data_IF_387187507032
#
_entry.id   IF_387187507032
#
_cell.length_a   1.000
_cell.length_b   1.000
_cell.length_c   1.000
_cell.angle_alpha   90.00
_cell.angle_beta   90.00
_cell.angle_gamma   90.00
#
_symmetry.space_group_name_H-M   'P 1'
#
loop_
_entity.id
_entity.type
_entity.pdbx_description
1 polymer ?
#
# COMPACT_ATOMS: atom_id res chain seq x y z
N UNK A 1 3.44 -48.90 23.19
CA UNK A 1 1.94 -48.39 22.58
C UNK A 1 2.71 -46.59 22.92
N UNK A 2 3.42 -46.01 22.66
CA UNK A 2 3.77 -44.21 22.41
C UNK A 2 3.34 -43.57 21.52
N UNK A 3 2.15 -42.85 21.29
CA UNK A 3 1.76 -41.96 20.66
C UNK A 3 2.67 -40.78 20.40
N UNK A 4 3.53 -40.59 19.32
CA UNK A 4 4.26 -39.36 19.26
C UNK A 4 2.92 -38.14 18.76
N UNK A 5 3.31 -36.83 19.34
CA UNK A 5 2.29 -35.69 18.83
C UNK A 5 2.93 -35.44 17.29
N UNK A 6 2.27 -35.03 16.92
CA UNK A 6 2.20 -34.75 15.11
C UNK A 6 3.03 -33.68 15.19
N UNK A 7 4.04 -32.99 14.82
CA UNK A 7 4.91 -31.67 14.99
C UNK A 7 4.14 -30.96 14.12
N UNK A 8 3.06 -30.06 15.12
CA UNK A 8 2.25 -29.14 14.44
C UNK A 8 3.34 -27.62 13.58
N UNK A 9 4.06 -27.85 12.45
CA UNK A 9 4.34 -26.87 12.12
C UNK A 9 3.70 -25.31 12.38
N UNK A 10 4.82 -24.70 13.66
CA UNK A 10 4.35 -23.63 13.56
C UNK A 10 4.26 -22.80 12.72
N UNK A 11 3.45 -22.58 11.29
CA UNK A 11 3.68 -20.91 10.11
C UNK A 11 3.64 -20.36 10.94
N UNK A 12 5.23 -19.90 10.58
CA UNK A 12 5.96 -18.75 11.22
C UNK A 12 4.78 -17.33 10.74
N UNK A 13 4.10 -17.07 11.74
CA UNK A 13 2.83 -16.30 11.57
C UNK A 13 3.39 -14.95 11.41
N UNK A 14 2.93 -14.42 10.43
CA UNK A 14 4.58 -13.69 9.36
C UNK A 14 4.12 -12.12 9.79
N UNK A 15 4.85 -11.73 10.79
CA UNK A 15 4.54 -10.49 11.09
C UNK A 15 4.48 -9.49 10.85
N UNK A 16 3.77 -8.53 11.52
CA UNK A 16 3.39 -6.95 10.42
C UNK A 16 4.34 -5.98 11.44
N UNK A 17 5.00 -6.37 12.77
CA UNK A 17 5.84 -5.81 13.48
C UNK A 17 6.73 -4.55 12.99
N UNK A 18 7.37 -4.92 11.88
CA UNK A 18 7.89 -3.47 11.34
C UNK A 18 7.04 -2.50 10.66
N UNK A 19 6.22 -2.54 10.52
CA UNK A 19 4.77 -1.35 10.01
C UNK A 19 4.31 -0.54 11.38
N UNK A 20 4.49 -1.06 12.81
CA UNK A 20 4.17 -0.31 14.14
C UNK A 20 5.63 0.08 14.17
N UNK A 21 6.47 0.18 14.21
CA UNK A 21 7.89 0.53 14.32
C UNK A 21 8.05 2.25 13.90
N UNK A 22 7.26 2.43 12.82
CA UNK A 22 7.77 3.75 12.26
C UNK A 22 6.29 4.59 12.63
N UNK A 23 7.33 5.63 12.46
CA UNK A 23 6.58 6.93 13.60
C UNK A 23 5.52 7.74 11.69
N UNK A 24 4.51 6.94 12.15
CA UNK A 24 3.66 7.58 10.95
C UNK A 24 2.20 7.59 12.41
N UNK A 25 0.93 8.64 11.82
CA UNK A 25 -0.22 8.52 12.07
C UNK A 25 -0.70 6.88 12.19
N UNK A 26 -1.43 6.89 13.24
CA UNK A 26 -1.91 5.35 13.26
C UNK A 26 -3.18 5.20 12.07
N UNK A 27 -3.63 5.74 11.76
CA UNK A 27 -4.22 6.09 10.15
C UNK A 27 -3.39 5.44 9.52
N UNK A 28 -2.33 5.77 8.81
CA UNK A 28 -1.89 5.08 7.91
C UNK A 28 -0.70 4.11 8.48
N UNK A 29 -0.78 3.60 9.76
CA UNK A 29 0.14 2.40 10.24
C UNK A 29 -1.09 1.46 10.13
N UNK A 30 -2.20 1.30 10.51
CA UNK A 30 -3.31 0.66 9.82
C UNK A 30 -3.58 0.54 8.83
N UNK A 31 -3.59 1.55 7.60
CA UNK A 31 -3.92 1.21 6.27
C UNK A 31 -2.72 0.62 5.85
N UNK A 32 -1.54 0.92 6.00
CA UNK A 32 -0.22 0.13 5.89
C UNK A 32 -0.45 -1.77 6.17
N UNK A 33 -0.92 -1.89 7.29
CA UNK A 33 -1.68 -3.04 7.49
C UNK A 33 -2.49 -3.60 7.38
N UNK A 34 -3.40 -2.94 6.53
CA UNK A 34 -4.82 -3.59 5.84
C UNK A 34 -4.19 -3.64 4.31
N UNK A 35 -3.04 -3.08 4.09
CA UNK A 35 -2.67 -3.62 2.47
C UNK A 35 -1.61 -4.87 2.77
N UNK A 36 -0.69 -4.55 3.78
CA UNK A 36 -0.03 -6.12 4.16
C UNK A 36 -1.06 -7.23 4.12
N UNK A 37 -2.65 -7.26 4.30
CA UNK A 37 -3.41 -8.57 4.02
C UNK A 37 -4.30 -7.95 3.48
N UNK A 38 -3.96 -7.57 2.16
CA UNK A 38 -4.74 -7.13 1.25
C UNK A 38 -6.45 -7.47 1.70
N UNK A 39 -6.50 -6.28 2.93
CA UNK A 39 -7.95 -6.15 3.43
C UNK A 39 -8.74 -4.48 3.05
N UNK A 40 -8.37 -3.87 1.99
CA UNK A 40 -8.97 -2.86 1.47
C UNK A 40 -10.03 -2.84 0.15
N UNK A 41 -10.53 -1.73 0.43
CA UNK A 41 -11.91 -2.34 -0.65
C UNK A 41 -11.78 -1.81 -2.22
N UNK A 42 -10.35 -2.71 -3.07
CA UNK A 42 -10.22 -2.94 -4.31
C UNK A 42 -11.64 -3.16 -4.61
N UNK A 43 -11.74 -3.52 -6.18
CA UNK A 43 -12.49 -4.51 -6.79
C UNK A 43 -12.72 -5.51 -6.45
N UNK A 44 -11.44 -6.27 -6.98
CA UNK A 44 -11.09 -7.87 -6.51
C UNK A 44 -12.19 -7.81 -4.89
N UNK A 45 -11.32 -7.28 -4.31
CA UNK A 45 -12.22 -7.45 -2.98
C UNK A 45 -13.57 -7.41 -2.58
N UNK A 46 -14.46 -6.55 -3.31
CA UNK A 46 -15.27 -6.21 -2.90
C UNK A 46 -16.19 -7.10 -4.38
N UNK A 47 -15.97 -7.39 -5.24
CA UNK A 47 -16.68 -8.83 -5.82
C UNK A 47 -16.31 -9.64 -5.06
N UNK A 48 -15.49 -10.12 -4.72
CA UNK A 48 -15.52 -11.19 -3.93
C UNK A 48 -16.13 -11.17 -2.54
N UNK A 49 -16.78 -10.25 -2.05
CA UNK A 49 -17.84 -10.24 -1.10
C UNK A 49 -19.05 -9.40 -1.69
N UNK A 50 -19.64 -9.80 -3.19
CA UNK A 50 -20.51 -9.73 -3.67
C UNK A 50 -21.03 -7.80 -3.73
N UNK A 51 -20.02 -6.98 -3.37
CA UNK A 51 -20.62 -5.56 -3.24
C UNK A 51 -20.14 -4.74 -4.46
N UNK A 52 -19.61 -5.41 -5.34
CA UNK A 52 -19.21 -4.62 -6.64
C UNK A 52 -19.47 -5.88 -7.80
N UNK A 53 -19.92 -5.08 -9.02
CA UNK A 53 -19.93 -5.78 -10.69
C UNK A 53 -19.99 -4.91 -11.30
N UNK A 54 -19.09 -5.58 -12.01
CA UNK A 54 -18.62 -4.69 -13.76
C UNK A 54 -17.91 -3.32 -13.77
N UNK A 55 -17.09 -3.44 -12.45
CA UNK A 55 -16.50 -1.65 -12.41
C UNK A 55 -14.65 -2.13 -13.00
N UNK A 56 -14.15 -0.84 -13.58
CA UNK A 56 -12.85 -1.04 -13.96
C UNK A 56 -12.06 -0.31 -13.17
N UNK A 57 -10.89 -0.29 -13.13
CA UNK A 57 -9.60 0.59 -12.48
C UNK A 57 -10.24 2.35 -12.78
N UNK A 58 -10.49 2.66 -11.64
CA UNK A 58 -10.91 4.27 -11.51
C UNK A 58 -9.89 5.31 -12.46
N UNK A 59 -8.28 4.57 -12.46
CA UNK A 59 -7.35 5.58 -13.24
C UNK A 59 -6.82 4.71 -14.40
N UNK A 60 -7.24 4.12 -15.48
CA UNK A 60 -6.38 3.81 -16.53
C UNK A 60 -7.32 2.23 -16.98
N UNK A 61 -8.46 1.91 -16.75
CA UNK A 61 -10.04 1.53 -17.24
C UNK A 61 -9.76 -0.22 -17.43
N UNK A 62 -8.47 -0.81 -16.57
CA UNK A 62 -8.06 -1.99 -16.28
C UNK A 62 -9.22 -3.00 -15.71
N UNK A 63 -10.07 -4.33 -16.36
CA UNK A 63 -11.28 -4.87 -15.80
C UNK A 63 -10.59 -5.18 -14.45
N UNK A 64 -9.49 -5.62 -13.93
CA UNK A 64 -9.30 -6.01 -12.59
C UNK A 64 -8.44 -5.05 -12.10
N UNK A 65 -9.05 -4.30 -10.82
CA UNK A 65 -8.12 -3.94 -9.51
C UNK A 65 -7.79 -4.56 -8.60
N UNK A 66 -6.71 -5.09 -8.56
CA UNK A 66 -6.26 -5.53 -7.26
C UNK A 66 -5.66 -4.73 -6.36
N UNK A 67 -5.28 -4.53 -5.37
CA UNK A 67 -4.46 -3.89 -4.45
C UNK A 67 -3.16 -3.90 -5.15
N UNK A 68 -2.32 -4.78 -5.66
CA UNK A 68 -0.97 -4.69 -5.95
C UNK A 68 -0.83 -4.02 -7.66
N UNK A 69 -2.35 -4.20 -8.40
CA UNK A 69 -2.31 -3.23 -9.38
C UNK A 69 -2.61 -1.60 -9.04
N UNK A 70 -3.72 -1.66 -7.69
CA UNK A 70 -3.80 -0.11 -7.52
C UNK A 70 -2.49 0.56 -6.89
N UNK A 71 -1.64 -0.11 -6.11
CA UNK A 71 -0.70 0.59 -5.70
C UNK A 71 0.39 0.59 -6.66
N UNK A 72 0.69 -0.33 -7.57
CA UNK A 72 2.13 -0.65 -8.46
C UNK A 72 2.23 -0.63 -10.09
N UNK A 73 1.51 -1.57 -10.53
CA UNK A 73 0.96 -1.47 -11.64
C UNK A 73 0.14 -0.95 -12.76
N UNK A 74 -0.82 -0.72 -11.79
CA UNK A 74 -1.72 0.61 -12.69
C UNK A 74 -0.88 1.32 -13.54
N UNK A 75 -0.80 2.38 -14.77
CA UNK A 75 0.09 2.80 -15.47
C UNK A 75 0.41 4.51 -14.46
N UNK A 76 -1.31 5.13 -14.18
CA UNK A 76 -1.26 6.30 -13.19
C UNK A 76 -0.40 6.29 -11.91
N UNK A 77 0.00 4.89 -11.26
CA UNK A 77 0.81 4.64 -10.31
C UNK A 77 1.85 4.45 -10.55
N UNK A 78 2.28 3.68 -12.07
CA UNK A 78 4.14 3.35 -11.96
C UNK A 78 4.23 4.80 -12.34
N UNK A 79 3.71 6.10 -12.79
CA UNK A 79 4.32 6.84 -13.84
C UNK A 79 4.85 8.00 -11.82
N UNK A 80 3.67 7.82 -11.06
CA UNK A 80 4.05 8.58 -9.38
C UNK A 80 5.23 7.87 -9.12
N UNK A 81 5.60 6.50 -9.06
CA UNK A 81 6.56 6.13 -8.52
C UNK A 81 8.02 6.18 -9.32
N UNK A 82 7.54 6.60 -10.84
CA UNK A 82 8.96 6.85 -11.10
C UNK A 82 9.60 8.32 -11.44
N UNK A 83 8.62 8.95 -10.38
CA UNK A 83 9.10 10.06 -9.95
C UNK A 83 9.70 10.51 -8.82
N UNK A 84 9.36 9.65 -7.80
CA UNK A 84 9.31 9.34 -6.44
C UNK A 84 10.56 8.94 -5.70
N UNK A 85 12.10 9.07 -7.07
CA UNK A 85 13.28 8.58 -6.41
C UNK A 85 13.57 6.95 -6.17
N UNK A 86 12.65 6.32 -5.49
CA UNK A 86 12.71 4.88 -4.82
C UNK A 86 12.45 4.17 -6.21
N UNK A 87 13.61 2.91 -5.77
CA UNK A 87 13.85 1.82 -6.83
C UNK A 87 12.84 0.81 -7.00
N UNK A 88 11.35 1.15 -6.50
CA UNK A 88 10.50 0.62 -7.13
C UNK A 88 9.87 -0.58 -7.62
N UNK A 89 10.11 -0.58 -9.33
CA UNK A 89 10.21 -1.32 -10.06
C UNK A 89 11.34 -2.92 -9.94
N UNK A 90 12.16 -2.59 -9.42
CA UNK A 90 13.26 -3.82 -9.14
C UNK A 90 12.56 -5.05 -8.17
N UNK A 91 12.24 -3.85 -7.12
CA UNK A 91 11.99 -4.45 -5.63
C UNK A 91 10.48 -5.29 -6.45
N UNK A 92 9.45 -4.52 -7.05
CA UNK A 92 7.87 -4.95 -7.09
C UNK A 92 7.89 -6.31 -8.29
N UNK A 93 8.64 -6.19 -9.02
CA UNK A 93 9.24 -7.80 -10.32
C UNK A 93 9.08 -8.83 -9.61
N UNK A 94 10.11 -8.67 -8.20
CA UNK A 94 10.14 -10.11 -7.70
C UNK A 94 9.43 -10.06 -6.41
N UNK A 95 7.68 -9.61 -6.74
CA UNK A 95 6.82 -10.10 -5.66
C UNK A 95 6.01 -10.52 -6.33
N UNK A 96 5.15 -11.67 -5.96
CA UNK A 96 3.78 -11.91 -6.08
C UNK A 96 2.29 -11.21 -6.01
N UNK A 97 2.72 -10.47 -5.01
CA UNK A 97 1.37 -9.95 -4.18
C UNK A 97 2.00 -8.50 -3.44
N UNK A 98 1.22 -7.73 -3.07
CA UNK A 98 1.32 -6.75 -2.27
C UNK A 98 1.83 -6.84 -0.35
N UNK A 99 1.87 -8.30 -0.21
CA UNK A 99 2.43 -8.67 0.91
C UNK A 99 3.65 -8.45 0.63
N UNK A 100 3.77 -9.39 0.17
CA UNK A 100 5.85 -9.99 -0.23
C UNK A 100 5.88 -8.46 -0.56
N UNK A 101 5.54 -7.54 -1.80
CA UNK A 101 5.96 -6.61 -2.20
C UNK A 101 6.63 -5.50 -0.72
N UNK A 102 5.24 -5.25 0.32
CA UNK A 102 6.16 -4.63 1.22
C UNK A 102 6.70 -4.70 2.46
N UNK A 103 7.31 -6.19 2.22
CA UNK A 103 8.73 -6.97 2.91
C UNK A 103 9.78 -7.32 2.39
N UNK A 104 9.84 -7.31 1.16
CA UNK A 104 10.96 -6.83 0.36
C UNK A 104 11.16 -5.34 0.60
N UNK A 105 10.26 -4.32 0.35
CA UNK A 105 10.50 -2.95 0.51
C UNK A 105 11.23 -2.52 1.88
N UNK A 106 10.78 -3.50 2.66
CA UNK A 106 11.43 -3.16 4.19
C UNK A 106 12.83 -3.70 4.47
N UNK A 107 13.12 -4.35 3.83
CA UNK A 107 14.13 -5.25 3.81
C UNK A 107 15.17 -4.56 2.64
N UNK A 108 15.11 -4.35 1.91
CA UNK A 108 16.03 -3.27 1.02
C UNK A 108 15.64 -1.63 0.97
N UNK A 109 15.04 -1.47 1.56
CA UNK A 109 14.99 0.03 1.78
C UNK A 109 15.39 0.51 3.22
N UNK A 110 16.04 1.32 3.42
CA UNK A 110 16.48 2.07 4.44
C UNK A 110 15.09 2.78 5.39
N UNK A 111 15.51 3.55 6.32
CA UNK A 111 14.10 3.37 7.31
C UNK A 111 13.45 4.66 6.92
N UNK A 112 14.41 5.94 6.23
CA UNK A 112 13.56 6.88 5.62
C UNK A 112 12.84 6.89 4.19
N UNK A 113 13.32 5.57 3.58
CA UNK A 113 12.49 5.97 2.34
C UNK A 113 11.87 4.46 2.58
N UNK A 114 12.07 3.60 3.28
CA UNK A 114 10.42 2.52 3.41
C UNK A 114 9.23 3.23 4.49
N UNK A 115 9.65 4.97 5.38
CA UNK A 115 8.75 5.66 5.18
C UNK A 115 7.55 5.92 4.43
N UNK A 116 8.95 6.72 3.49
CA UNK A 116 8.57 7.53 2.46
C UNK A 116 7.53 6.64 1.05
N UNK A 117 8.08 5.44 1.09
CA UNK A 117 7.13 4.09 0.48
C UNK A 117 5.91 3.91 1.15
N UNK A 118 5.54 4.05 2.48
CA UNK A 118 4.24 4.04 2.97
C UNK A 118 3.46 5.37 2.91
N UNK A 119 4.18 6.17 2.92
CA UNK A 119 3.33 7.81 2.44
C UNK A 119 2.65 7.81 0.83
N UNK A 120 3.60 7.28 0.02
CA UNK A 120 3.14 7.31 -1.74
C UNK A 120 2.30 5.99 -1.89
N UNK A 121 2.39 4.76 -0.90
CA UNK A 121 1.05 4.27 -0.95
C UNK A 121 -0.06 4.62 -0.24
N UNK A 122 -0.16 5.34 0.45
CA UNK A 122 -0.90 6.18 0.93
C UNK A 122 -1.83 7.29 0.27
N UNK A 123 -1.19 7.71 -0.38
CA UNK A 123 -1.28 9.11 -1.38
C UNK A 123 -1.42 8.45 -2.58
N UNK A 124 -1.36 7.52 -3.26
CA UNK A 124 -1.77 6.99 -4.48
C UNK A 124 -3.33 5.80 -4.26
N UNK A 125 -3.52 5.59 -2.68
CA UNK A 125 -4.96 4.93 -2.39
C UNK A 125 -5.77 6.08 -1.98
N UNK A 126 -5.19 7.33 -1.47
CA UNK A 126 -5.96 8.14 -1.20
C UNK A 126 -6.58 8.99 -2.47
N UNK A 127 -5.82 9.08 -3.14
CA UNK A 127 -5.84 9.80 -5.00
C UNK A 127 -7.29 8.68 -5.32
N UNK A 128 -6.79 7.60 -5.37
CA UNK A 128 -7.84 6.69 -6.18
C UNK A 128 -9.29 6.66 -5.24
N UNK A 129 -9.67 7.01 -3.94
CA UNK A 129 -10.39 6.92 -3.55
C UNK A 129 -11.18 8.39 -3.82
N UNK A 130 -10.68 9.36 -3.98
CA UNK A 130 -11.27 10.97 -4.31
C UNK A 130 -11.60 10.53 -5.57
N UNK A 131 -11.14 9.86 -6.49
CA UNK A 131 -11.76 9.86 -7.65
C UNK A 131 -13.05 9.18 -8.10
N UNK A 132 -12.98 7.98 -7.52
CA UNK A 132 -14.46 7.41 -6.79
C UNK A 132 -15.37 8.33 -6.48
N UNK A 133 -15.11 8.81 -5.00
CA UNK A 133 -16.13 9.74 -4.65
C UNK A 133 -16.41 10.79 -4.79
N UNK A 134 -15.66 11.56 -4.94
CA UNK A 134 -15.22 12.87 -5.39
C UNK A 134 -15.20 13.73 -6.85
N UNK A 135 -14.98 12.36 -7.92
CA UNK A 135 -14.63 12.71 -8.87
C UNK A 135 -13.33 13.41 -9.47
N UNK A 136 -12.67 13.76 -8.29
CA UNK A 136 -11.26 14.57 -7.84
C UNK A 136 -9.93 13.96 -8.59
N UNK A 137 -9.50 14.20 -9.85
CA UNK A 137 -8.16 13.70 -10.47
C UNK A 137 -7.08 14.70 -9.80
N UNK A 138 -6.05 14.61 -9.65
CA UNK A 138 -4.86 14.89 -9.33
C UNK A 138 -3.45 13.88 -10.47
N UNK A 139 -2.85 15.11 -10.90
CA UNK A 139 -1.60 14.95 -11.27
C UNK A 139 -0.25 13.84 -10.78
N UNK A 140 0.31 13.50 -11.16
CA UNK A 140 0.91 12.51 -10.75
C UNK A 140 2.42 13.19 -9.96
N UNK A 141 2.62 14.47 -10.17
CA UNK A 141 3.10 15.59 -9.49
C UNK A 141 2.55 15.45 -8.38
N UNK A 142 1.58 16.05 -8.21
CA UNK A 142 0.47 16.36 -7.05
C UNK A 142 0.44 14.84 -5.73
N UNK A 143 0.08 14.12 -6.48
CA UNK A 143 -0.24 12.71 -5.75
C UNK A 143 1.74 12.61 -5.05
N UNK A 144 2.47 12.79 -5.91
CA UNK A 144 4.01 12.96 -5.02
C UNK A 144 3.90 14.21 -4.01
N UNK A 145 3.80 15.19 -4.46
CA UNK A 145 3.81 16.14 -3.18
C UNK A 145 3.37 15.70 -2.50
N UNK A 146 1.72 15.27 -2.04
CA UNK A 146 1.40 14.87 -0.94
C UNK A 146 2.10 14.09 -0.12
N UNK A 147 2.66 12.89 -0.47
CA UNK A 147 3.30 12.10 0.34
C UNK A 147 4.37 13.03 0.82
N UNK A 148 4.99 14.17 -0.44
CA UNK A 148 6.49 14.70 0.41
C UNK A 148 5.54 15.33 2.02
N UNK A 149 4.76 16.27 1.28
CA UNK A 149 4.00 16.87 2.85
C UNK A 149 3.62 15.96 4.22
N UNK A 150 3.26 14.61 3.72
CA UNK A 150 3.39 14.22 4.93
C UNK A 150 4.72 13.81 5.40
N UNK A 151 5.56 13.62 4.78
CA UNK A 151 6.84 12.80 5.26
C UNK A 151 7.31 14.38 5.74
N UNK A 152 7.30 15.75 5.08
CA UNK A 152 8.04 16.85 6.45
C UNK A 152 6.90 16.96 7.64
N UNK A 153 6.03 16.42 7.57
CA UNK A 153 5.30 16.68 9.14
C UNK A 153 5.37 15.69 10.07
N UNK A 154 5.83 14.25 9.70
CA UNK A 154 5.97 13.37 10.44
C UNK A 154 7.86 13.44 11.08
N UNK A 155 8.65 14.43 10.52
CA UNK A 155 9.70 14.81 10.78
C UNK A 155 9.72 15.40 11.24
N UNK A 156 9.09 16.65 11.24
CA UNK A 156 9.10 17.98 12.35
C UNK A 156 8.44 17.93 13.27
N UNK A 157 7.42 16.78 13.99
CA UNK A 157 6.73 16.25 14.99
C UNK A 157 5.67 16.66 15.15
N UNK A 158 5.11 17.40 14.13
CA UNK A 158 3.52 18.17 13.80
C UNK A 158 2.24 17.37 13.27
N UNK A 159 1.34 16.53 14.55
CA UNK A 159 0.46 15.31 13.95
C UNK A 159 -0.49 16.56 14.56
N UNK A 160 -0.80 17.33 13.70
CA UNK A 160 -2.40 17.83 13.54
C UNK A 160 -3.27 17.09 12.65
N UNK A 161 -4.17 16.37 12.78
CA UNK A 161 -4.98 15.52 12.39
C UNK A 161 -5.85 16.48 11.42
N UNK A 162 -5.66 16.74 10.21
CA UNK A 162 -7.01 16.93 9.30
C UNK A 162 -7.67 15.48 8.94
N UNK A 163 -8.94 15.87 9.40
CA UNK A 163 -9.92 14.67 9.12
C UNK A 163 -10.72 14.73 7.92
#
# INVERSE_FOLDING_TARGET
>A
MSLSKPAGQSEKRKSWRFIWRVKLPPKMLLFAWKCGRNALPTLENLQRRSMARDEVCVNCGAPSETLFHTLVFCPFSRLVWAISHLPWRSIAQQAANTEEWMRLVNHELDRPDFVFFLLVCWALWSHRNRRIFEGLQMEATEVLAMARRQQMYAVSGGLVGVD
#
